data_IF_792687075412
#
_entry.id   IF_792687075412
#
_cell.length_a   1.000
_cell.length_b   1.000
_cell.length_c   1.000
_cell.angle_alpha   90.00
_cell.angle_beta   90.00
_cell.angle_gamma   90.00
#
_symmetry.space_group_name_H-M   'P 1'
#
loop_
_entity.id
_entity.type
_entity.pdbx_description
1 polymer ?
#
# COMPACT_ATOMS: atom_id res chain seq x y z
N UNK A 1 -13.29 30.90 -63.35
CA UNK A 1 -13.47 29.96 -61.90
C UNK A 1 -14.05 29.12 -61.67
N UNK A 2 -14.12 28.66 -60.51
CA UNK A 2 -14.79 27.36 -60.11
C UNK A 2 -13.53 25.85 -60.32
N UNK A 3 -11.99 26.21 -59.94
CA UNK A 3 -11.04 24.75 -59.79
C UNK A 3 -9.99 25.11 -59.18
N UNK A 4 -9.65 26.09 -58.36
CA UNK A 4 -9.54 26.88 -56.87
C UNK A 4 -9.75 26.53 -55.45
N UNK A 5 -11.09 26.46 -55.26
CA UNK A 5 -11.94 25.91 -54.69
C UNK A 5 -12.20 24.66 -54.26
N UNK A 6 -11.79 23.65 -54.62
CA UNK A 6 -11.64 22.18 -54.50
C UNK A 6 -9.98 22.06 -53.88
N UNK A 7 -9.09 22.08 -54.47
CA UNK A 7 -7.89 22.10 -53.78
C UNK A 7 -7.46 22.63 -52.56
N UNK A 8 -7.98 23.48 -52.01
CA UNK A 8 -8.12 24.50 -50.85
C UNK A 8 -8.74 23.08 -49.68
N UNK A 9 -9.63 22.82 -49.60
CA UNK A 9 -10.48 22.21 -48.90
C UNK A 9 -9.76 20.62 -48.94
N UNK A 10 -9.36 20.08 -49.49
CA UNK A 10 -8.64 18.82 -49.74
C UNK A 10 -7.39 19.46 -48.77
N UNK A 11 -6.15 19.77 -48.50
CA UNK A 11 -5.37 20.24 -47.82
C UNK A 11 -6.25 20.74 -46.51
N UNK A 12 -7.05 21.52 -46.65
CA UNK A 12 -7.72 21.69 -45.01
C UNK A 12 -8.54 20.54 -44.62
N UNK A 13 -8.52 19.74 -45.26
CA UNK A 13 -9.33 18.27 -44.32
C UNK A 13 -7.72 17.33 -44.05
N UNK A 14 -6.75 17.05 -44.53
CA UNK A 14 -5.67 16.19 -44.21
C UNK A 14 -5.11 16.74 -43.09
N UNK A 15 -5.07 18.23 -43.51
CA UNK A 15 -4.37 18.78 -41.63
C UNK A 15 -5.22 18.47 -40.94
N UNK A 16 -6.41 18.97 -40.58
CA UNK A 16 -7.42 18.44 -39.92
C UNK A 16 -6.76 17.29 -39.33
N UNK A 17 -7.40 16.12 -39.83
CA UNK A 17 -7.22 14.33 -39.56
C UNK A 17 -5.29 14.44 -39.09
N UNK A 18 -4.54 14.90 -39.70
CA UNK A 18 -3.14 15.04 -38.72
C UNK A 18 -2.79 15.53 -37.58
N UNK A 19 -3.41 16.73 -37.33
CA UNK A 19 -3.71 17.08 -36.29
C UNK A 19 -4.55 16.42 -35.16
N UNK A 20 -5.92 15.96 -35.65
CA UNK A 20 -6.77 15.13 -34.74
C UNK A 20 -5.39 13.88 -34.69
N UNK A 21 -4.83 13.42 -35.34
CA UNK A 21 -4.04 11.91 -34.52
C UNK A 21 -2.64 12.35 -33.92
N UNK A 22 -2.20 13.37 -34.22
CA UNK A 22 -1.53 13.92 -33.17
C UNK A 22 -1.99 14.62 -31.11
N UNK A 23 -3.40 14.70 -31.63
CA UNK A 23 -4.23 15.03 -30.28
C UNK A 23 -4.36 13.88 -29.34
N UNK A 24 -4.72 12.83 -30.13
CA UNK A 24 -5.33 11.28 -29.41
C UNK A 24 -3.86 10.64 -28.93
N UNK A 25 -2.92 11.17 -29.71
CA UNK A 25 -1.71 10.10 -29.18
C UNK A 25 -0.88 11.29 -28.29
N UNK A 26 -1.49 12.36 -27.87
CA UNK A 26 -1.02 13.03 -26.39
C UNK A 26 -1.72 12.79 -25.46
N UNK A 27 -2.74 12.10 -25.51
CA UNK A 27 -3.74 11.98 -24.39
C UNK A 27 -3.70 10.25 -23.71
N UNK A 28 -2.37 9.75 -24.10
CA UNK A 28 -2.46 8.15 -23.44
C UNK A 28 -0.63 8.59 -22.80
N UNK A 29 -0.46 9.28 -22.29
CA UNK A 29 0.89 9.41 -21.36
C UNK A 29 0.79 9.92 -20.12
N UNK A 30 -0.40 9.68 -18.91
CA UNK A 30 0.38 9.74 -17.45
C UNK A 30 -0.39 8.18 -16.97
N UNK A 31 -0.36 7.04 -17.55
CA UNK A 31 -0.16 6.39 -16.98
C UNK A 31 0.17 6.12 -15.24
N UNK A 32 0.05 6.54 -14.34
CA UNK A 32 0.87 6.79 -13.13
C UNK A 32 0.52 5.48 -12.58
N UNK A 33 1.66 4.56 -13.03
CA UNK A 33 1.34 3.41 -11.95
C UNK A 33 1.42 3.37 -10.02
N UNK A 34 0.38 4.37 -10.44
CA UNK A 34 0.21 4.02 -8.50
C UNK A 34 -0.63 3.15 -8.70
N UNK A 35 0.38 1.79 -7.84
CA UNK A 35 -0.03 0.10 -7.75
C UNK A 35 -0.80 0.40 -6.80
N UNK A 36 -2.35 0.13 -6.85
CA UNK A 36 -3.55 0.84 -6.06
C UNK A 36 -2.96 0.08 -4.33
N UNK A 37 -3.16 0.70 -3.54
CA UNK A 37 -2.84 0.27 -2.16
C UNK A 37 -3.51 -0.90 -1.75
N UNK A 38 -4.43 -1.40 -2.62
CA UNK A 38 -5.05 -2.40 -2.01
C UNK A 38 -4.27 -3.73 -2.45
N UNK A 39 -3.70 -3.81 -3.30
CA UNK A 39 -2.99 -4.71 -4.37
C UNK A 39 -1.45 -4.83 -2.48
N UNK A 40 -0.96 -3.55 -2.87
CA UNK A 40 0.59 -3.88 -1.89
C UNK A 40 -0.25 -3.67 0.00
N UNK A 41 -1.73 -3.83 -0.19
CA UNK A 41 -2.20 -4.38 1.59
C UNK A 41 -2.55 -6.07 1.43
N UNK A 42 -2.53 -6.51 -0.12
CA UNK A 42 -2.74 -7.93 -0.12
C UNK A 42 -1.69 -8.82 0.12
N UNK A 43 -0.65 -8.04 -0.87
CA UNK A 43 0.61 -8.69 -0.75
C UNK A 43 1.48 -8.77 1.08
N UNK A 44 1.38 -7.60 1.62
CA UNK A 44 1.42 -7.61 3.14
C UNK A 44 1.00 -9.05 3.74
N UNK A 45 -0.30 -8.76 3.50
CA UNK A 45 -1.23 -9.99 3.95
C UNK A 45 -0.56 -11.33 3.86
N UNK A 46 0.07 -11.45 3.01
CA UNK A 46 0.91 -12.63 2.36
C UNK A 46 1.86 -12.91 3.08
N UNK A 47 2.79 -11.97 3.07
CA UNK A 47 4.22 -12.01 3.70
C UNK A 47 3.83 -12.22 5.12
N UNK A 48 2.74 -11.51 6.04
CA UNK A 48 2.45 -11.71 7.18
C UNK A 48 2.38 -13.38 7.83
N UNK A 49 1.21 -13.47 6.77
CA UNK A 49 1.18 -15.34 6.83
C UNK A 49 2.64 -15.90 6.70
N UNK A 50 3.73 -15.92 5.73
CA UNK A 50 4.58 -16.38 5.99
C UNK A 50 5.53 -16.06 6.97
N UNK A 51 5.86 -14.96 7.61
CA UNK A 51 6.29 -14.54 8.60
C UNK A 51 5.41 -15.09 10.04
N UNK A 52 3.92 -15.98 9.97
CA UNK A 52 3.62 -16.62 11.09
C UNK A 52 3.49 -18.03 11.19
N UNK A 53 4.02 -18.38 10.00
CA UNK A 53 4.53 -19.84 9.64
C UNK A 53 5.36 -20.43 10.73
N UNK A 54 6.36 -18.47 10.41
CA UNK A 54 8.01 -18.81 10.54
C UNK A 54 8.05 -18.51 12.01
N UNK A 55 7.35 -17.72 12.35
CA UNK A 55 7.46 -17.36 13.85
C UNK A 55 7.68 -18.19 14.75
N UNK A 56 6.87 -19.53 14.81
CA UNK A 56 7.25 -20.39 15.66
C UNK A 56 8.61 -21.10 16.35
N UNK A 57 9.91 -20.75 16.03
CA UNK A 57 11.29 -20.60 16.67
C UNK A 57 11.82 -19.29 17.05
N UNK A 58 11.06 -18.23 17.04
CA UNK A 58 11.39 -17.43 17.78
C UNK A 58 10.61 -16.94 19.23
N UNK A 59 11.87 -16.96 19.58
CA UNK A 59 11.84 -16.46 21.37
C UNK A 59 11.33 -15.22 21.76
N UNK A 60 10.81 -14.37 21.09
CA UNK A 60 10.63 -12.96 21.09
C UNK A 60 9.19 -12.54 21.61
N UNK A 61 9.49 -11.60 22.94
CA UNK A 61 8.22 -11.38 23.21
C UNK A 61 8.17 -9.74 22.83
N UNK A 62 6.73 -9.81 22.15
CA UNK A 62 6.46 -8.12 21.54
C UNK A 62 5.23 -7.23 22.56
N UNK A 63 5.17 -6.17 22.88
CA UNK A 63 4.23 -5.09 23.05
C UNK A 63 2.79 -5.79 22.25
N UNK A 64 2.35 -6.15 22.38
CA UNK A 64 0.78 -6.15 21.68
C UNK A 64 -0.42 -5.65 22.63
N UNK A 65 -1.22 -5.07 21.53
CA UNK A 65 -2.71 -4.69 22.18
C UNK A 65 -3.25 -5.78 22.52
N UNK A 66 -3.89 -5.52 23.73
CA UNK A 66 -4.81 -6.40 24.12
C UNK A 66 -6.77 -6.08 23.62
N UNK A 67 -6.86 -5.10 23.23
CA UNK A 67 -8.18 -5.03 22.28
C UNK A 67 -7.92 -4.97 20.67
N UNK A 68 -8.96 -5.55 20.57
CA UNK A 68 -9.63 -5.50 18.86
C UNK A 68 -9.69 -4.37 18.11
N UNK A 69 -9.85 -3.25 19.17
CA UNK A 69 -10.11 -1.81 18.33
C UNK A 69 -9.02 -0.91 18.45
N UNK A 70 -8.33 -1.51 18.03
CA UNK A 70 -6.85 -0.99 17.75
C UNK A 70 -6.58 0.35 17.12
N UNK A 71 -7.28 1.06 16.87
CA UNK A 71 -7.53 2.29 15.84
C UNK A 71 -5.91 3.30 16.45
N UNK A 72 -5.99 3.28 18.00
CA UNK A 72 -5.53 3.99 18.69
C UNK A 72 -3.81 3.87 19.03
N UNK A 73 -3.67 2.22 18.80
CA UNK A 73 -2.63 1.45 19.32
C UNK A 73 -1.56 1.29 18.06
N UNK A 74 -1.41 2.09 17.09
CA UNK A 74 -0.80 1.99 16.10
C UNK A 74 0.75 1.96 16.07
N UNK A 75 1.12 2.84 17.27
CA UNK A 75 2.27 3.06 17.38
C UNK A 75 3.05 1.97 18.13
N UNK A 76 2.36 1.34 18.87
CA UNK A 76 2.42 0.04 19.43
C UNK A 76 3.09 -0.89 18.55
N UNK A 77 2.16 -1.45 17.59
CA UNK A 77 2.11 -2.06 16.25
C UNK A 77 3.24 -1.76 15.32
N UNK A 78 4.02 -1.14 15.38
CA UNK A 78 5.10 -0.28 14.38
C UNK A 78 6.02 0.19 15.15
N UNK A 79 6.25 -0.04 16.85
CA UNK A 79 7.19 -0.34 17.51
C UNK A 79 7.32 -1.87 17.46
N UNK A 80 6.85 -2.73 17.46
CA UNK A 80 6.77 -4.23 17.59
C UNK A 80 7.15 -4.52 16.17
N UNK A 81 6.80 -3.96 15.15
CA UNK A 81 7.40 -4.73 14.17
C UNK A 81 8.87 -4.26 13.60
N UNK A 82 9.63 -2.64 13.93
CA UNK A 82 10.40 -2.46 14.30
C UNK A 82 11.39 -3.45 15.29
N UNK A 83 10.75 -3.89 16.35
CA UNK A 83 11.92 -4.77 17.22
C UNK A 83 11.39 -6.16 16.36
N UNK A 84 10.58 -6.73 15.47
CA UNK A 84 10.59 -8.04 14.97
C UNK A 84 11.83 -7.69 14.00
N UNK A 85 11.71 -6.56 13.23
CA UNK A 85 12.68 -6.09 11.92
C UNK A 85 14.21 -6.16 12.44
N UNK A 86 14.58 -6.00 13.74
CA UNK A 86 15.98 -6.37 14.14
C UNK A 86 16.09 -7.73 14.71
N UNK A 87 15.47 -8.49 14.52
CA UNK A 87 15.81 -10.07 14.96
C UNK A 87 16.36 -11.14 13.77
N UNK A 88 17.31 -11.58 13.84
CA UNK A 88 18.33 -11.94 12.99
C UNK A 88 17.90 -13.25 12.27
N UNK A 89 16.33 -13.96 12.50
CA UNK A 89 15.76 -14.58 11.56
C UNK A 89 14.69 -13.87 10.87
N UNK A 90 14.45 -12.37 11.27
CA UNK A 90 13.43 -12.10 10.34
C UNK A 90 14.50 -11.43 9.20
N UNK A 91 15.73 -11.52 8.64
CA UNK A 91 16.65 -10.72 7.60
C UNK A 91 16.14 -11.26 6.29
N UNK A 92 15.63 -12.39 5.92
CA UNK A 92 15.08 -13.33 5.20
C UNK A 92 13.97 -12.73 4.57
N UNK A 93 12.97 -11.85 5.37
CA UNK A 93 11.50 -10.86 5.10
C UNK A 93 12.44 -9.17 4.79
N UNK A 94 13.15 -9.09 4.82
CA UNK A 94 13.84 -7.96 4.97
C UNK A 94 13.11 -7.39 3.36
N UNK A 95 12.82 -7.61 2.59
CA UNK A 95 11.53 -7.07 1.32
C UNK A 95 10.35 -6.43 2.03
N UNK A 96 9.83 -7.48 2.67
CA UNK A 96 8.57 -6.97 3.49
C UNK A 96 8.70 -5.86 4.42
N UNK A 97 9.69 -5.84 5.47
CA UNK A 97 10.00 -5.07 5.90
C UNK A 97 10.24 -3.59 5.22
N UNK A 98 10.84 -3.38 4.39
CA UNK A 98 11.04 -2.29 2.82
C UNK A 98 9.70 -2.16 2.54
N UNK A 99 9.18 -2.85 2.02
CA UNK A 99 7.42 -2.40 1.44
C UNK A 99 6.81 -1.69 2.93
N UNK A 100 6.73 -2.39 3.89
CA UNK A 100 5.69 -1.92 4.94
C UNK A 100 6.23 -0.48 4.76
N UNK A 101 7.58 -0.31 5.46
CA UNK A 101 7.71 0.84 5.49
C UNK A 101 7.74 1.89 4.85
N UNK A 102 7.26 1.61 3.04
CA UNK A 102 6.91 2.87 2.02
C UNK A 102 5.72 2.41 2.38
N UNK A 103 4.69 2.01 3.26
CA UNK A 103 3.34 2.22 3.04
C UNK A 103 3.06 2.79 4.60
N UNK A 104 3.70 2.75 5.64
CA UNK A 104 3.84 3.39 6.81
C UNK A 104 2.88 4.78 7.07
N UNK A 105 3.40 6.16 5.58
CA UNK A 105 2.72 6.99 6.15
C UNK A 105 1.43 6.67 4.99
N UNK A 106 0.90 5.25 4.61
CA UNK A 106 -0.71 5.56 3.88
C UNK A 106 -1.20 5.07 5.07
N UNK A 107 -0.53 3.97 5.65
CA UNK A 107 -1.29 3.46 6.74
C UNK A 107 -1.46 4.72 8.37
N UNK A 108 -0.91 5.53 8.09
CA UNK A 108 -1.20 6.59 9.09
C UNK A 108 -1.92 7.83 8.76
N UNK A 109 -2.18 7.94 8.10
CA UNK A 109 -2.86 9.04 7.18
C UNK A 109 -4.13 9.19 7.87
N UNK A 110 -4.84 8.28 8.06
CA UNK A 110 -6.05 8.26 8.35
C UNK A 110 -6.45 8.09 10.35
N UNK A 111 -5.38 7.89 10.90
CA UNK A 111 -5.64 7.65 12.37
C UNK A 111 -6.25 9.05 13.38
N UNK A 112 -6.30 8.45 13.92
CA UNK A 112 -7.09 9.42 15.24
C UNK A 112 -5.80 9.65 15.87
N UNK A 113 -6.04 10.80 16.87
CA UNK A 113 -4.82 11.01 17.58
C UNK A 113 -4.89 10.05 18.70
N UNK A 114 -3.25 9.26 19.24
CA UNK A 114 -3.10 8.11 20.17
C UNK A 114 -4.01 8.51 21.18
N UNK A 115 -4.68 7.50 21.46
CA UNK A 115 -5.48 7.30 23.14
C UNK A 115 -4.28 5.99 23.63
N UNK A 116 -5.16 5.83 25.04
CA UNK A 116 -4.71 4.78 26.08
C UNK A 116 -4.54 3.72 25.11
N UNK A 117 -3.41 2.74 24.94
CA UNK A 117 -3.39 1.29 24.36
C UNK A 117 -3.01 0.67 25.42
N UNK A 118 -3.66 -0.20 25.97
CA UNK A 118 -3.39 -1.33 26.89
C UNK A 118 -3.09 -2.47 25.86
N UNK A 119 -1.66 -2.66 26.61
CA UNK A 119 -0.41 -3.67 26.02
C UNK A 119 -0.41 -4.76 26.57
N UNK A 120 -0.26 -6.18 26.08
CA UNK A 120 0.51 -7.17 26.57
C UNK A 120 2.04 -7.89 26.24
N UNK A 121 2.70 -8.39 26.66
CA UNK A 121 4.10 -9.05 25.90
C UNK A 121 3.46 -10.50 25.28
N UNK A 122 3.67 -10.66 24.25
CA UNK A 122 3.12 -11.51 23.60
C UNK A 122 4.10 -12.22 22.53
N UNK A 123 3.95 -13.68 22.73
CA UNK A 123 5.13 -13.75 21.21
C UNK A 123 4.29 -13.54 19.91
N UNK A 124 5.84 -13.59 19.59
CA UNK A 124 5.85 -13.10 17.79
C UNK A 124 3.99 -13.72 17.06
N UNK A 125 3.84 -15.04 17.07
CA UNK A 125 2.55 -15.31 16.04
C UNK A 125 1.64 -14.72 16.69
N UNK A 126 1.15 -14.15 17.90
CA UNK A 126 -0.01 -13.57 18.61
C UNK A 126 0.28 -12.00 17.99
N UNK A 127 0.74 -11.44 18.21
CA UNK A 127 2.05 -9.94 17.25
C UNK A 127 1.35 -9.92 16.36
N UNK A 128 1.71 -11.04 15.31
CA UNK A 128 1.40 -11.01 13.79
C UNK A 128 -0.31 -10.80 12.99
N UNK A 129 -0.47 -11.93 14.24
CA UNK A 129 -2.14 -12.02 13.95
C UNK A 129 -2.99 -10.55 14.47
N UNK A 130 -2.63 -10.26 15.24
CA UNK A 130 -3.28 -8.87 15.92
C UNK A 130 -2.93 -7.82 14.27
N UNK A 131 -1.62 -7.66 13.91
CA UNK A 131 -1.46 -7.05 12.82
C UNK A 131 -1.97 -7.37 11.66
N UNK A 132 -2.09 -8.38 11.32
CA UNK A 132 -2.72 -8.97 10.07
C UNK A 132 -4.22 -8.46 10.11
N UNK A 133 -5.03 -8.39 11.47
CA UNK A 133 -6.54 -7.80 11.95
C UNK A 133 -6.44 -6.62 11.65
N UNK A 134 -5.51 -5.36 12.32
CA UNK A 134 -5.33 -4.21 11.62
C UNK A 134 -5.13 -3.50 10.45
N UNK A 135 -4.40 -4.52 10.03
CA UNK A 135 -4.08 -4.20 8.03
C UNK A 135 -5.89 -4.38 7.44
N UNK A 136 -6.07 -5.69 7.43
CA UNK A 136 -7.25 -5.88 7.35
C UNK A 136 -8.43 -4.68 7.68
N UNK A 137 -8.01 -4.24 9.06
CA UNK A 137 -9.57 -2.96 9.34
C UNK A 137 -9.18 -1.99 8.27
N UNK A 138 -7.73 -1.50 8.01
CA UNK A 138 -7.73 -0.55 6.94
C UNK A 138 -7.85 -0.84 5.71
N UNK A 139 -7.71 -1.83 4.89
CA UNK A 139 -8.47 -1.85 3.55
C UNK A 139 -9.47 -2.60 3.75
N UNK A 140 -10.75 -2.41 4.61
CA UNK A 140 -12.10 -2.32 4.59
C UNK A 140 -12.60 -0.46 4.75
N UNK A 141 -11.63 0.17 5.63
CA UNK A 141 -12.01 1.56 5.88
C UNK A 141 -11.97 2.21 4.86
N UNK A 142 -10.66 1.60 3.88
CA UNK A 142 -10.32 2.31 2.39
C UNK A 142 -11.27 1.72 1.30
N UNK A 143 -12.80 1.49 1.64
CA UNK A 143 -13.64 1.21 0.68
C UNK A 143 -14.77 2.98 1.08
N UNK A 144 -15.05 3.45 2.12
CA UNK A 144 -16.00 4.05 2.77
C UNK A 144 -15.57 5.55 1.84
#
# INVERSE_FOLDING_TARGET
MVEDSSRSTHWFSEHIRTMRTHLYLLLLTVGASAIPLRSNLAELQTWLQQIYQSAGTLNLRIETPVSTDDENCIKILFEGMDLLKNSPEMRRFSAFFQSFEKLKPSLTANLAEEGECDTERRNVKNFIEKLRTFIRKLSRGARA
#
